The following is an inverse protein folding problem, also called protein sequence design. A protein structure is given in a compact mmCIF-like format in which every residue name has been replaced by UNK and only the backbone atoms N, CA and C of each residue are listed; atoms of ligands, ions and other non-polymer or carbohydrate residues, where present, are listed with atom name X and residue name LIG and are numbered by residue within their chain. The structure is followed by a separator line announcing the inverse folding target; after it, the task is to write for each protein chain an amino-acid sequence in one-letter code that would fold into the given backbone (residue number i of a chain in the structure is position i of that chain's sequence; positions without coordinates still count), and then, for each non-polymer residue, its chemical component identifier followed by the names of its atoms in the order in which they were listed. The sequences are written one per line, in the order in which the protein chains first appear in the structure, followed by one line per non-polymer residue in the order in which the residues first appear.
data_IF_032676050267
#
_entry.id   IF_032676050267
#
_cell.length_a   1.000
_cell.length_b   1.000
_cell.length_c   1.000
_cell.angle_alpha   90.00
_cell.angle_beta   90.00
_cell.angle_gamma   90.00
#
_symmetry.space_group_name_H-M   'P 1'
#
loop_
_entity.id
_entity.type
_entity.pdbx_description
1 polymer ?
#
# COMPACT_ATOMS: atom_id res chain seq x y z
N UNK A 1 -50.00 20.13 34.81
CA UNK A 1 -50.12 21.64 34.32
C UNK A 1 -49.29 22.52 34.94
N UNK A 2 -48.16 22.37 34.65
CA UNK A 2 -47.12 23.73 35.60
C UNK A 2 -46.13 23.76 34.12
N UNK A 3 -46.16 25.18 33.52
CA UNK A 3 -45.50 25.71 32.65
C UNK A 3 -44.21 26.71 33.59
N UNK A 4 -43.14 26.19 33.01
CA UNK A 4 -42.08 27.36 33.21
C UNK A 4 -41.57 27.73 31.80
N UNK A 5 -41.41 28.51 31.63
CA UNK A 5 -40.76 29.81 30.27
C UNK A 5 -39.31 29.80 30.53
N UNK A 6 -38.42 29.54 29.07
CA UNK A 6 -36.87 29.63 29.36
C UNK A 6 -37.29 31.46 28.53
N UNK A 7 -35.93 32.08 28.78
CA UNK A 7 -35.92 33.23 28.46
C UNK A 7 -35.12 33.52 27.26
N UNK A 8 -35.57 34.19 26.64
CA UNK A 8 -34.87 34.68 24.90
C UNK A 8 -33.68 35.99 25.91
N UNK A 9 -32.19 35.80 25.36
CA UNK A 9 -31.58 37.12 25.35
C UNK A 9 -30.28 36.39 24.01
N UNK A 10 -30.73 36.45 22.76
CA UNK A 10 -29.81 37.99 22.52
C UNK A 10 -28.91 38.73 23.15
N UNK A 11 -27.73 38.55 22.45
CA UNK A 11 -26.56 39.06 22.14
C UNK A 11 -25.79 39.03 20.41
N UNK A 12 -25.79 40.02 19.93
CA UNK A 12 -24.91 39.98 18.95
C UNK A 12 -23.93 40.66 19.23
N UNK A 13 -22.94 40.03 18.62
CA UNK A 13 -21.81 40.35 17.97
C UNK A 13 -21.28 40.87 16.65
N UNK A 14 -21.80 41.92 15.87
CA UNK A 14 -21.49 41.94 14.36
C UNK A 14 -20.32 42.53 14.60
N UNK A 15 -19.28 42.10 13.68
CA UNK A 15 -17.71 42.81 13.41
C UNK A 15 -17.52 42.68 11.79
N UNK A 16 -17.27 44.10 11.46
CA UNK A 16 -17.29 44.40 10.21
C UNK A 16 -15.40 44.49 9.61
N UNK A 17 -15.57 44.08 8.62
CA UNK A 17 -14.32 44.50 7.57
C UNK A 17 -12.86 44.00 7.81
N UNK A 18 -12.08 43.15 6.99
CA UNK A 18 -11.11 43.88 6.25
C UNK A 18 -11.59 43.22 4.81
N UNK A 19 -11.97 43.70 3.64
CA UNK A 19 -11.51 43.55 2.44
C UNK A 19 -10.11 43.77 1.81
N UNK A 20 -9.44 42.39 1.32
CA UNK A 20 -8.49 42.22 1.34
C UNK A 20 -8.42 42.76 -0.25
N UNK A 21 -7.68 43.76 -0.45
CA UNK A 21 -7.52 43.83 -1.88
C UNK A 21 -6.25 43.13 -2.87
N UNK A 22 -6.70 41.81 -3.38
CA UNK A 22 -5.30 41.66 -4.58
C UNK A 22 -5.58 41.89 -5.87
N UNK A 23 -4.65 43.10 -5.91
CA UNK A 23 -4.34 43.21 -7.54
C UNK A 23 -2.98 42.22 -8.18
N UNK A 24 -3.83 42.10 -9.28
CA UNK A 24 -3.37 41.69 -10.53
C UNK A 24 -2.07 42.31 -10.90
N UNK A 25 -0.81 42.02 -11.27
CA UNK A 25 0.11 42.46 -11.81
C UNK A 25 0.98 41.36 -12.55
N UNK A 26 0.28 41.34 -13.81
CA UNK A 26 0.73 40.74 -15.00
C UNK A 26 2.24 41.67 -15.19
N UNK A 27 3.32 40.61 -15.29
CA UNK A 27 4.75 40.86 -16.09
C UNK A 27 5.41 39.54 -16.47
N UNK A 28 5.64 39.78 -17.75
CA UNK A 28 5.87 38.78 -18.85
C UNK A 28 7.65 39.04 -18.82
N UNK A 29 8.31 37.74 -19.02
CA UNK A 29 9.73 37.72 -19.62
C UNK A 29 10.81 38.43 -18.85
N UNK A 30 11.87 37.85 -19.05
CA UNK A 30 12.34 36.92 -20.24
C UNK A 30 13.25 35.93 -19.81
N UNK A 31 13.74 35.01 -20.23
CA UNK A 31 14.85 33.61 -20.54
C UNK A 31 16.28 33.97 -20.18
N UNK A 32 16.57 32.99 -19.18
CA UNK A 32 17.82 33.39 -18.60
C UNK A 32 18.34 31.73 -19.07
N UNK A 33 18.97 31.05 -20.41
CA UNK A 33 19.86 29.95 -20.33
C UNK A 33 21.20 29.92 -19.43
N UNK A 34 21.10 28.84 -18.56
CA UNK A 34 21.96 28.14 -17.90
C UNK A 34 22.26 27.18 -18.17
N UNK A 35 22.83 26.84 -18.87
CA UNK A 35 23.84 25.24 -18.82
C UNK A 35 24.79 24.94 -17.67
N UNK A 36 24.73 23.56 -17.35
CA UNK A 36 25.55 22.82 -16.67
C UNK A 36 25.78 22.91 -14.92
N UNK A 37 24.84 22.41 -14.52
CA UNK A 37 25.80 21.31 -13.72
C UNK A 37 25.56 19.78 -13.40
N UNK A 38 25.83 19.36 -14.72
CA UNK A 38 26.14 17.44 -14.22
C UNK A 38 26.69 16.73 -12.93
N UNK A 39 25.92 17.31 -11.76
CA UNK A 39 26.27 16.52 -10.26
C UNK A 39 26.08 15.02 -10.81
N UNK A 40 27.33 14.16 -10.55
CA UNK A 40 27.50 12.74 -10.03
C UNK A 40 26.73 12.38 -8.97
N UNK A 41 25.14 11.95 -9.45
CA UNK A 41 24.56 10.69 -7.98
C UNK A 41 25.32 9.47 -8.48
N UNK A 42 26.47 9.10 -7.79
CA UNK A 42 27.04 7.46 -7.86
C UNK A 42 25.61 7.28 -6.79
N UNK A 43 25.75 6.13 -7.29
CA UNK A 43 25.35 4.64 -6.54
C UNK A 43 23.88 4.44 -6.70
N UNK A 44 23.47 3.87 -8.23
CA UNK A 44 22.31 2.88 -7.60
C UNK A 44 22.19 1.44 -6.54
N UNK A 45 21.64 1.13 -6.06
CA UNK A 45 21.78 0.12 -5.22
C UNK A 45 21.56 -0.86 -6.48
N UNK A 46 22.58 -1.46 -6.96
CA UNK A 46 22.74 -2.82 -7.51
C UNK A 46 21.71 -3.72 -6.24
N UNK A 47 20.41 -4.18 -6.99
CA UNK A 47 19.83 -5.48 -6.29
C UNK A 47 20.62 -6.86 -6.43
N UNK A 48 21.72 -6.89 -5.63
CA UNK A 48 22.62 -7.83 -5.65
C UNK A 48 22.39 -8.54 -3.91
N UNK A 49 21.38 -9.54 -3.20
CA UNK A 49 22.17 -11.08 -3.04
C UNK A 49 21.10 -11.98 -3.21
N UNK A 50 21.51 -12.80 -4.21
CA UNK A 50 20.85 -13.99 -4.76
C UNK A 50 20.35 -14.60 -3.62
N UNK A 51 19.18 -14.45 -3.49
CA UNK A 51 18.11 -15.66 -2.54
C UNK A 51 18.09 -17.12 -3.32
N UNK A 52 19.13 -17.64 -2.71
CA UNK A 52 19.16 -18.78 -3.19
C UNK A 52 18.51 -19.95 -2.13
N UNK A 53 17.44 -19.90 -2.54
CA UNK A 53 16.27 -20.87 -1.58
C UNK A 53 14.89 -21.04 -2.25
N UNK A 54 14.90 -22.12 -3.64
CA UNK A 54 13.73 -21.51 -4.14
C UNK A 54 12.85 -21.72 -3.34
N UNK A 55 11.70 -21.15 -3.04
CA UNK A 55 10.70 -21.07 -2.01
C UNK A 55 9.66 -22.03 -3.34
N UNK A 56 9.13 -23.06 -2.64
CA UNK A 56 8.13 -23.59 -3.51
C UNK A 56 6.66 -22.73 -3.86
N UNK A 57 6.20 -22.76 -5.27
CA UNK A 57 4.66 -22.12 -5.21
C UNK A 57 3.95 -22.25 -4.28
N UNK A 58 3.64 -23.42 -3.49
CA UNK A 58 3.01 -23.70 -2.29
C UNK A 58 3.22 -23.00 -1.05
N UNK A 59 4.33 -22.76 -0.96
CA UNK A 59 5.07 -22.09 0.20
C UNK A 59 4.80 -20.24 -0.34
N UNK A 60 5.13 -19.91 -1.15
CA UNK A 60 4.65 -19.04 -1.34
C UNK A 60 3.68 -18.31 -0.99
N UNK A 61 2.83 -19.27 -1.70
CA UNK A 61 1.11 -18.75 -1.41
C UNK A 61 0.55 -18.96 0.21
N UNK A 62 1.17 -19.56 0.85
CA UNK A 62 1.05 -19.41 1.95
C UNK A 62 1.55 -18.07 2.94
N UNK A 63 2.87 -17.71 2.45
CA UNK A 63 3.17 -16.66 3.14
C UNK A 63 2.65 -15.46 2.21
N UNK A 64 1.81 -15.74 1.30
CA UNK A 64 1.19 -14.44 0.56
C UNK A 64 -0.42 -14.11 0.50
N UNK A 65 -1.19 -15.43 1.39
CA UNK A 65 -2.57 -15.68 1.76
C UNK A 65 -2.59 -15.10 3.37
N UNK A 66 -1.74 -14.76 3.89
CA UNK A 66 -1.91 -14.37 5.51
C UNK A 66 -1.28 -12.94 5.25
N UNK A 67 -0.65 -12.04 4.58
CA UNK A 67 -0.59 -10.47 4.15
C UNK A 67 -1.94 -9.76 2.79
N UNK A 68 -2.17 -10.96 2.04
CA UNK A 68 -2.34 -10.59 1.24
C UNK A 68 -4.11 -10.00 1.91
N UNK A 69 -4.81 -8.92 1.02
CA UNK A 69 -5.90 -8.48 1.21
C UNK A 69 -7.15 -8.19 0.29
N UNK A 70 -8.18 -8.87 0.51
CA UNK A 70 -9.43 -8.76 -0.12
C UNK A 70 -10.11 -6.87 -0.96
N UNK A 71 -9.68 -6.23 0.04
CA UNK A 71 -9.89 -4.84 -0.18
C UNK A 71 -8.46 -3.37 -0.03
N UNK A 72 -8.34 -3.02 -1.14
CA UNK A 72 -7.35 -1.47 -0.66
C UNK A 72 -8.29 -0.53 -0.73
N UNK A 73 -7.85 0.27 -0.18
CA UNK A 73 -7.99 1.65 0.02
C UNK A 73 -6.96 2.47 -1.45
N UNK A 74 -6.94 3.29 -1.99
CA UNK A 74 -6.17 4.01 -3.47
C UNK A 74 -6.43 5.22 -2.86
N UNK A 75 -7.49 6.16 -3.55
CA UNK A 75 -7.02 7.00 -3.88
C UNK A 75 -8.25 7.87 -3.63
N UNK A 76 -8.04 8.67 -2.44
CA UNK A 76 -9.43 9.66 -2.38
C UNK A 76 -10.10 10.39 -3.02
N UNK A 77 -9.17 11.21 -3.99
CA UNK A 77 -9.65 12.33 -4.48
C UNK A 77 -10.36 11.53 -5.98
N UNK A 78 -10.89 10.16 -6.21
CA UNK A 78 -10.71 9.77 -7.35
C UNK A 78 -12.59 9.18 -6.72
N UNK A 79 -13.83 9.46 -7.41
CA UNK A 79 -15.19 9.17 -7.40
C UNK A 79 -15.43 7.26 -7.38
N UNK A 80 -16.15 6.91 -7.23
CA UNK A 80 -16.62 5.22 -7.54
C UNK A 80 -16.99 5.25 -8.73
N UNK A 81 -15.79 4.54 -9.16
CA UNK A 81 -15.47 4.11 -10.65
C UNK A 81 -16.22 2.97 -10.64
N UNK A 82 -17.54 3.01 -11.47
CA UNK A 82 -18.63 1.49 -11.55
C UNK A 82 -17.72 0.33 -12.23
N UNK A 83 -16.72 0.09 -12.79
CA UNK A 83 -15.95 -0.80 -13.43
C UNK A 83 -16.73 -1.53 -14.92
N UNK A 84 -17.47 -0.36 -15.38
CA UNK A 84 -18.41 -0.73 -16.48
C UNK A 84 -17.92 -0.63 -17.50
N UNK A 85 -16.71 -0.42 -17.73
CA UNK A 85 -15.79 -0.13 -18.55
C UNK A 85 -16.47 1.58 -20.05
N UNK A 86 -16.85 2.27 -19.23
CA UNK A 86 -17.40 3.67 -19.60
C UNK A 86 -16.36 4.28 -20.40
N UNK A 87 -17.21 4.21 -21.66
CA UNK A 87 -16.37 5.03 -22.91
C UNK A 87 -15.86 6.32 -22.56
N UNK A 88 -16.39 7.45 -21.96
CA UNK A 88 -15.77 8.20 -21.11
C UNK A 88 -16.03 9.05 -19.82
N UNK A 89 -15.14 7.31 -19.23
CA UNK A 89 -14.89 7.89 -17.47
C UNK A 89 -13.67 8.91 -17.32
N UNK A 90 -14.10 9.62 -16.82
CA UNK A 90 -13.28 10.75 -16.61
C UNK A 90 -11.76 10.10 -15.40
N UNK A 91 -12.19 8.33 -14.93
CA UNK A 91 -11.01 8.27 -14.09
C UNK A 91 -10.75 6.85 -15.09
N UNK A 92 -10.28 7.00 -16.03
CA UNK A 92 -9.41 6.34 -17.51
C UNK A 92 -8.31 7.23 -17.39
N UNK A 93 -7.81 6.05 -17.35
CA UNK A 93 -5.95 6.75 -17.80
C UNK A 93 -5.58 6.67 -19.50
N UNK A 94 -4.81 7.95 -19.65
CA UNK A 94 -4.75 8.13 -20.86
C UNK A 94 -3.72 6.96 -21.51
N UNK A 95 -3.39 6.02 -21.00
CA UNK A 95 -2.75 4.70 -21.46
C UNK A 95 -3.43 3.43 -21.49
N UNK A 96 -4.55 4.06 -21.02
CA UNK A 96 -5.52 2.54 -20.59
C UNK A 96 -5.85 2.14 -19.29
N UNK A 97 -6.83 1.46 -18.86
CA UNK A 97 -6.69 1.71 -16.98
C UNK A 97 -7.80 2.44 -16.78
N UNK A 98 -7.86 2.32 -15.34
CA UNK A 98 -8.28 3.34 -14.00
C UNK A 98 -7.27 3.28 -12.79
N UNK A 99 -8.03 4.72 -12.41
CA UNK A 99 -8.01 5.51 -11.26
C UNK A 99 -8.95 5.01 -10.55
N UNK A 100 -8.54 4.25 -8.98
CA UNK A 100 -9.80 3.54 -8.04
C UNK A 100 -9.49 4.31 -6.76
N UNK A 101 -10.98 4.50 -6.12
CA UNK A 101 -10.65 4.75 -5.17
C UNK A 101 -10.89 3.53 -3.86
N UNK A 102 -11.15 2.72 -4.04
CA UNK A 102 -11.14 1.59 -3.17
C UNK A 102 -11.21 0.30 -4.14
N UNK A 103 -10.03 -0.20 -3.93
CA UNK A 103 -10.38 -1.67 -4.42
C UNK A 103 -11.15 -2.75 -4.16
N UNK A 104 -11.95 -3.78 -4.46
CA UNK A 104 -12.55 -4.77 -3.77
C UNK A 104 -12.37 -6.06 -4.68
N UNK A 105 -12.18 -7.23 -4.28
CA UNK A 105 -12.23 -8.89 -4.41
C UNK A 105 -12.62 -9.69 -3.48
N UNK A 106 -13.74 -10.42 -4.05
CA UNK A 106 -14.53 -11.85 -3.08
C UNK A 106 -13.03 -12.66 -2.33
N UNK A 107 -12.24 -12.35 -2.65
CA UNK A 107 -10.87 -13.25 -1.87
C UNK A 107 -10.07 -12.55 -1.82
N UNK A 108 -9.28 -12.63 -0.81
CA UNK A 108 -7.61 -11.75 -0.77
C UNK A 108 -6.74 -11.89 -2.49
N UNK A 109 -6.28 -10.48 -2.52
CA UNK A 109 -5.65 -10.60 -3.83
C UNK A 109 -4.52 -9.89 -3.89
N UNK A 110 -4.48 -8.78 -3.03
CA UNK A 110 -3.49 -7.63 -3.39
C UNK A 110 -2.43 -8.21 -1.92
N UNK A 111 -1.13 -7.46 -1.56
CA UNK A 111 -0.53 -7.54 -0.39
C UNK A 111 -0.27 -5.62 -0.60
N UNK A 112 -0.85 -4.84 0.73
CA UNK A 112 -0.98 -3.71 0.41
C UNK A 112 0.36 -3.23 0.84
N UNK A 113 1.01 -2.10 0.07
CA UNK A 113 2.09 -1.71 0.20
C UNK A 113 2.05 0.16 0.94
N UNK A 114 1.49 0.33 1.94
CA UNK A 114 0.91 1.25 2.47
C UNK A 114 0.83 1.12 4.18
N UNK A 115 0.39 1.47 4.85
CA UNK A 115 0.33 1.36 6.02
C UNK A 115 -0.67 1.53 6.73
N UNK A 116 -1.51 2.52 6.35
CA UNK A 116 -2.92 3.09 6.58
C UNK A 116 -3.01 4.24 5.56
N UNK A 117 -4.52 4.37 5.35
CA UNK A 117 -5.23 5.34 4.31
C UNK A 117 -6.72 5.40 5.13
N UNK A 118 -6.70 6.67 5.51
CA UNK A 118 -8.41 7.56 5.97
C UNK A 118 -8.63 8.68 4.69
N UNK A 119 -10.11 8.18 4.51
CA UNK A 119 -10.44 9.12 3.63
C UNK A 119 -10.79 10.33 3.78
N UNK A 120 -11.79 9.91 5.46
CA UNK A 120 -12.46 10.61 6.11
C UNK A 120 -13.91 11.18 5.75
N UNK A 121 -14.45 10.08 5.06
CA UNK A 121 -15.72 10.33 4.27
C UNK A 121 -16.73 8.57 4.39
N UNK A 122 -18.02 8.50 4.28
CA UNK A 122 -18.26 7.16 3.96
C UNK A 122 -17.48 5.50 3.21
N UNK A 123 -16.59 6.03 2.75
CA UNK A 123 -15.10 5.12 2.46
C UNK A 123 -14.68 4.55 3.33
N UNK A 124 -14.54 5.11 4.27
CA UNK A 124 -13.72 5.18 5.73
C UNK A 124 -12.41 4.77 5.71
N UNK A 125 -11.51 4.32 6.66
CA UNK A 125 -10.26 4.04 7.01
C UNK A 125 -10.11 2.88 6.51
N UNK A 126 -8.59 2.13 6.58
CA UNK A 126 -7.92 1.09 6.10
C UNK A 126 -6.37 1.04 6.96
N UNK A 127 -6.32 0.39 8.00
CA UNK A 127 -5.16 -0.21 8.25
C UNK A 127 -4.53 -1.59 7.64
N UNK A 128 -3.66 -1.63 7.24
CA UNK A 128 -2.88 -3.13 6.52
C UNK A 128 -2.88 -4.05 7.77
N UNK A 129 -3.31 -5.14 7.36
CA UNK A 129 -3.13 -6.62 8.46
C UNK A 129 -1.72 -7.25 8.72
N UNK A 130 -0.76 -6.79 7.68
CA UNK A 130 0.44 -7.18 8.10
C UNK A 130 1.36 -5.85 8.98
N UNK A 131 0.55 -4.64 9.02
CA UNK A 131 1.20 -3.51 9.70
C UNK A 131 0.96 -3.73 11.27
N UNK A 132 -0.64 -4.31 11.47
CA UNK A 132 -1.00 -4.36 13.00
C UNK A 132 -0.78 -5.63 13.47
N UNK A 133 -0.59 -6.56 12.80
CA UNK A 133 -0.11 -7.33 13.42
C UNK A 133 1.20 -7.83 13.70
N UNK A 134 2.21 -7.25 12.93
CA UNK A 134 3.56 -7.26 13.26
C UNK A 134 3.90 -6.50 14.14
N UNK A 135 3.08 -4.97 13.92
CA UNK A 135 4.15 -3.81 15.18
C UNK A 135 2.70 -3.48 15.59
N UNK A 136 2.17 -4.14 16.44
CA UNK A 136 1.38 -3.64 17.42
C UNK A 136 1.88 -2.51 18.39
N UNK A 137 3.12 -2.55 18.67
CA UNK A 137 3.84 -1.41 19.67
C UNK A 137 3.93 -0.15 18.57
N UNK A 138 4.16 -0.26 17.33
CA UNK A 138 4.80 0.44 16.76
C UNK A 138 6.53 0.45 15.91
N UNK A 139 6.74 -0.71 17.11
CA UNK A 139 8.51 -0.72 17.35
C UNK A 139 8.87 -1.48 16.16
N UNK A 140 10.24 -1.61 15.92
CA UNK A 140 11.06 -2.45 15.41
C UNK A 140 10.82 -3.88 16.03
N UNK A 141 11.09 -4.76 15.20
CA UNK A 141 10.98 -6.61 15.47
C UNK A 141 11.72 -6.96 14.98
N UNK A 142 12.61 -7.85 16.18
CA UNK A 142 13.65 -8.95 15.64
C UNK A 142 13.03 -10.25 14.70
N UNK A 143 13.88 -10.97 14.20
CA UNK A 143 13.23 -12.39 13.62
C UNK A 143 12.84 -13.24 14.31
N UNK A 144 13.19 -13.51 15.58
CA UNK A 144 12.14 -14.30 16.33
C UNK A 144 10.67 -13.64 16.73
N UNK A 145 10.54 -12.62 16.86
CA UNK A 145 9.01 -11.53 17.27
C UNK A 145 8.37 -11.70 15.84
N UNK A 146 9.22 -11.21 14.88
CA UNK A 146 8.90 -11.69 13.22
C UNK A 146 7.94 -12.97 12.78
N UNK A 147 9.02 -14.03 13.51
CA UNK A 147 8.97 -15.69 12.95
C UNK A 147 7.41 -15.98 13.48
N UNK A 148 7.29 -15.74 14.78
CA UNK A 148 6.36 -15.43 15.98
C UNK A 148 4.70 -14.75 15.47
N UNK A 149 4.97 -13.88 15.32
CA UNK A 149 3.70 -12.91 15.11
C UNK A 149 3.21 -13.33 13.50
N UNK A 150 4.42 -13.64 12.75
CA UNK A 150 3.82 -13.70 10.81
C UNK A 150 3.12 -15.05 11.06
N UNK A 151 3.80 -16.68 11.70
CA UNK A 151 2.95 -18.05 11.61
C UNK A 151 1.98 -17.90 12.74
N UNK A 152 1.52 -16.49 13.43
CA UNK A 152 0.46 -16.14 13.82
C UNK A 152 -1.12 -16.21 13.22
N UNK A 153 -0.30 -15.03 12.24
CA UNK A 153 -1.03 -14.43 11.21
C UNK A 153 -1.96 -15.18 10.12
N UNK A 154 -3.53 -14.89 10.53
CA UNK A 154 -4.85 -15.69 10.15
C UNK A 154 -4.20 -15.87 8.27
N UNK A 155 -4.22 -17.41 7.88
CA UNK A 155 -4.29 -17.82 6.38
C UNK A 155 -5.64 -17.44 5.81
N UNK A 156 -5.22 -16.94 4.39
CA UNK A 156 -6.79 -17.13 3.59
C UNK A 156 -5.89 -17.44 2.58
N UNK A 157 -6.80 -18.48 1.51
CA UNK A 157 -6.40 -18.24 0.09
C UNK A 157 -6.55 -17.55 -0.54
N UNK A 158 -5.50 -17.17 -0.68
CA UNK A 158 -5.28 -15.62 -2.17
C UNK A 158 -5.96 -16.06 -3.60
N UNK A 159 -6.52 -15.14 -4.14
CA UNK A 159 -6.60 -15.01 -5.86
C UNK A 159 -5.23 -15.13 -6.58
N UNK A 160 -4.91 -16.21 -7.50
CA UNK A 160 -3.36 -15.88 -8.64
C UNK A 160 -2.65 -17.38 -8.12
N UNK A 161 -2.39 -17.84 -7.32
CA UNK A 161 -1.63 -19.23 -7.33
C UNK A 161 -2.64 -20.18 -8.23
N UNK A 162 -2.18 -21.64 -8.53
CA UNK A 162 -2.70 -22.06 -9.27
C UNK A 162 -3.17 -23.37 -8.24
N UNK A 163 -3.08 -23.60 -7.10
CA UNK A 163 -3.87 -24.54 -6.60
C UNK A 163 -4.59 -24.35 -5.18
N UNK A 164 -4.89 -24.85 -4.58
CA UNK A 164 -5.57 -24.85 -3.38
C UNK A 164 -4.57 -25.81 -2.13
N UNK A 165 -4.55 -24.89 -0.98
CA UNK A 165 -4.40 -25.23 0.42
C UNK A 165 -6.14 -25.02 1.45
N UNK A 166 -5.97 -26.04 2.21
CA UNK A 166 -6.68 -26.24 3.29
C UNK A 166 -5.85 -25.76 3.96
N UNK A 167 -6.80 -25.16 5.10
CA UNK A 167 -6.12 -24.09 6.46
C UNK A 167 -5.31 -25.32 7.21
N UNK A 168 -5.94 -26.22 7.71
CA UNK A 168 -5.21 -27.09 8.54
C UNK A 168 -3.32 -26.98 7.60
N UNK A 169 -3.11 -26.85 6.19
CA UNK A 169 -2.46 -27.25 5.47
C UNK A 169 -0.98 -25.78 5.64
N UNK A 170 -1.69 -24.91 5.55
CA UNK A 170 -1.29 -23.48 5.84
C UNK A 170 -0.47 -22.82 6.01
N UNK A 171 0.44 -24.14 7.32
CA UNK A 171 1.80 -23.38 8.07
C UNK A 171 3.21 -23.55 6.86
N UNK A 172 3.18 -22.10 6.79
CA UNK A 172 4.80 -21.85 6.06
C UNK A 172 5.84 -22.92 6.88
N UNK A 173 7.28 -23.52 6.18
CA UNK A 173 8.08 -23.76 6.49
C UNK A 173 8.95 -22.94 7.21
N UNK A 174 9.48 -23.08 8.12
CA UNK A 174 10.73 -22.41 8.79
C UNK A 174 11.52 -21.87 7.52
N UNK A 175 12.38 -22.53 6.71
CA UNK A 175 13.16 -21.88 5.48
C UNK A 175 12.27 -21.07 4.69
N UNK A 176 10.89 -20.73 4.50
CA UNK A 176 10.05 -20.20 3.65
C UNK A 176 10.03 -18.52 4.26
N UNK A 177 9.69 -19.02 5.73
CA UNK A 177 9.53 -18.08 6.82
C UNK A 177 10.67 -17.02 6.92
N UNK A 178 12.22 -17.80 6.25
CA UNK A 178 13.60 -17.29 6.90
C UNK A 178 13.69 -16.79 5.32
N UNK A 179 13.24 -17.07 4.39
CA UNK A 179 13.82 -16.63 2.72
C UNK A 179 12.42 -15.12 2.51
N UNK A 180 11.27 -14.97 3.46
CA UNK A 180 10.47 -14.03 3.11
C UNK A 180 11.15 -12.79 4.41
N UNK A 181 11.68 -13.30 5.26
CA UNK A 181 12.29 -12.42 6.44
C UNK A 181 13.43 -12.20 5.90
N UNK A 182 14.59 -12.76 5.11
CA UNK A 182 15.90 -12.23 4.67
C UNK A 182 15.59 -11.04 3.19
N UNK A 183 14.11 -11.51 2.57
CA UNK A 183 13.67 -10.12 1.78
C UNK A 183 13.61 -9.13 1.96
N UNK A 184 12.89 -9.25 3.72
CA UNK A 184 12.08 -7.81 4.03
C UNK A 184 13.31 -7.11 5.08
N UNK A 185 13.97 -8.18 5.63
CA UNK A 185 15.28 -7.02 6.88
C UNK A 185 16.14 -6.99 6.03
N UNK A 186 16.68 -8.11 4.64
CA UNK A 186 17.82 -8.06 4.36
C UNK A 186 18.82 -8.37 5.30
N UNK A 187 20.19 -7.72 5.38
CA UNK A 187 21.02 -7.41 6.19
C UNK A 187 21.22 -6.88 7.73
N UNK A 188 19.32 -6.34 7.85
CA UNK A 188 19.35 -5.66 9.16
C UNK A 188 18.99 -6.96 10.58
N UNK A 189 19.22 -6.56 11.31
CA UNK A 189 19.10 -7.30 12.72
C UNK A 189 17.12 -7.53 13.48
N UNK A 190 16.97 -6.15 12.53
CA UNK A 190 15.66 -5.60 13.13
C UNK A 190 14.73 -5.90 11.61
N UNK A 191 13.46 -5.33 11.71
CA UNK A 191 12.15 -4.68 10.71
C UNK A 191 11.39 -3.99 11.06
N UNK A 192 11.53 -2.63 10.81
CA UNK A 192 10.68 -1.42 11.34
C UNK A 192 9.31 -1.81 9.84
N UNK A 193 8.39 -0.97 10.51
CA UNK A 193 7.06 -0.68 9.51
C UNK A 193 7.68 -0.62 8.12
N UNK A 194 8.58 0.87 8.48
CA UNK A 194 8.83 1.53 7.39
C UNK A 194 9.38 0.66 6.43
N UNK A 195 10.74 -0.65 6.86
CA UNK A 195 11.75 -1.12 6.15
C UNK A 195 10.12 -1.98 5.00
N UNK A 196 9.39 -2.52 6.06
CA UNK A 196 8.31 -3.61 5.82
C UNK A 196 7.99 -2.64 4.46
N UNK A 197 7.31 -1.60 4.76
CA UNK A 197 6.68 -1.01 3.53
C UNK A 197 7.73 -1.08 2.23
N UNK A 198 9.07 -0.67 2.42
CA UNK A 198 9.78 -0.10 1.08
C UNK A 198 10.26 -1.51 0.58
N UNK A 199 10.13 -2.45 1.14
CA UNK A 199 10.55 -3.67 0.69
C UNK A 199 9.53 -4.50 -0.06
N UNK A 200 8.03 -4.05 0.33
CA UNK A 200 6.89 -4.75 -0.44
C UNK A 200 6.74 -4.03 -1.29
N UNK A 201 7.11 -2.69 -1.36
CA UNK A 201 7.31 -1.63 -2.68
C UNK A 201 7.97 -2.33 -3.74
N UNK A 202 8.96 -2.41 -3.25
CA UNK A 202 10.36 -2.98 -3.88
C UNK A 202 10.34 -4.60 -5.00
N UNK A 203 8.93 -5.09 -4.45
CA UNK A 203 8.38 -6.51 -5.11
C UNK A 203 7.83 -6.06 -6.02
N UNK A 204 7.39 -4.73 -6.40
CA UNK A 204 6.12 -4.84 -7.25
C UNK A 204 7.23 -4.47 -8.65
N UNK A 205 7.07 -5.33 -10.21
CA UNK A 205 7.97 -5.16 -10.84
C UNK A 205 7.43 -3.77 -12.16
N UNK A 206 6.30 -3.09 -11.85
CA UNK A 206 5.54 -2.16 -12.65
C UNK A 206 6.62 -0.72 -12.87
N UNK A 207 7.03 -0.04 -14.15
CA UNK A 207 7.72 0.71 -14.03
C UNK A 207 7.23 1.86 -13.65
N UNK A 208 6.12 2.43 -14.11
CA UNK A 208 5.69 3.16 -12.81
C UNK A 208 4.73 3.03 -11.78
N UNK A 209 6.09 3.52 -10.70
CA UNK A 209 6.45 3.48 -9.25
C UNK A 209 5.27 4.55 -8.79
N UNK A 210 4.74 5.48 -9.24
CA UNK A 210 4.40 6.67 -8.26
C UNK A 210 3.62 5.86 -7.33
N UNK A 211 2.37 5.06 -8.09
CA UNK A 211 1.42 4.51 -7.63
C UNK A 211 0.08 5.63 -7.29
N UNK A 212 -1.01 5.17 -6.58
CA UNK A 212 -2.55 6.54 -6.56
C UNK A 212 -2.06 7.41 -6.61
N UNK A 213 -1.28 7.55 -5.27
CA UNK A 213 -1.37 8.49 -4.21
C UNK A 213 0.03 9.40 -4.24
N UNK A 214 1.63 8.81 -5.24
CA UNK A 214 2.40 9.46 -4.96
C UNK A 214 3.34 8.65 -4.29
N UNK A 215 3.24 7.82 -3.36
CA UNK A 215 3.72 7.35 -2.20
C UNK A 215 4.76 6.00 -2.62
N UNK A 216 4.91 5.37 -4.17
CA UNK A 216 5.17 4.05 -3.99
C UNK A 216 4.25 3.37 -4.31
N UNK A 217 4.29 1.73 -5.40
CA UNK A 217 3.40 0.73 -5.35
C UNK A 217 2.16 1.02 -4.77
N UNK A 218 0.95 0.47 -4.64
CA UNK A 218 0.14 0.64 -3.95
C UNK A 218 -0.43 -0.87 -3.24
N UNK A 219 0.45 -1.81 -4.39
CA UNK A 219 0.03 -3.20 -4.16
C UNK A 219 1.04 -3.83 -4.63
N UNK A 220 0.91 -5.26 -4.09
CA UNK A 220 2.23 -6.02 -4.79
C UNK A 220 0.82 -7.20 -5.16
N UNK A 221 1.14 -7.86 -6.44
CA UNK A 221 0.57 -8.92 -6.73
C UNK A 221 0.89 -10.28 -6.56
N UNK A 222 -0.05 -11.46 -6.61
CA UNK A 222 0.36 -12.76 -6.87
C UNK A 222 2.39 -13.26 -7.25
N UNK A 223 1.62 -12.96 -8.31
CA UNK A 223 2.82 -12.99 -9.63
C UNK A 223 4.11 -12.23 -9.03
N UNK A 224 4.43 -11.14 -8.95
CA UNK A 224 5.55 -9.87 -8.47
C UNK A 224 6.05 -10.38 -7.14
N UNK A 225 5.26 -10.66 -5.85
CA UNK A 225 5.36 -11.56 -4.93
C UNK A 225 6.13 -13.18 -5.42
N UNK A 226 5.37 -13.55 -5.69
CA UNK A 226 6.12 -15.20 -6.15
C UNK A 226 7.57 -15.01 -6.83
N UNK A 227 7.90 -14.41 -8.10
CA UNK A 227 8.57 -14.39 -8.43
C UNK A 227 10.11 -13.38 -7.13
N UNK A 228 9.32 -12.56 -6.44
CA UNK A 228 10.34 -12.05 -4.85
C UNK A 228 11.06 -13.13 -4.27
N UNK A 229 10.69 -13.90 -4.27
CA UNK A 229 10.79 -15.12 -3.21
C UNK A 229 11.46 -16.28 -4.13
N UNK A 230 11.42 -16.16 -5.49
CA UNK A 230 12.19 -17.07 -6.25
C UNK A 230 11.05 -18.56 -7.06
N UNK A 231 9.77 -17.82 -6.64
CA UNK A 231 9.22 -19.39 -6.79
C UNK A 231 8.21 -18.85 -8.35
N UNK A 232 7.87 -20.04 -8.64
CA UNK A 232 7.08 -20.10 -10.19
C UNK A 232 5.91 -19.85 -9.99
N UNK A 233 5.14 -18.25 -10.21
CA UNK A 233 4.38 -17.70 -9.46
C UNK A 233 2.79 -18.47 -10.64
N UNK A 234 3.29 -19.63 -11.87
CA UNK A 234 2.03 -20.54 -12.44
C UNK A 234 2.19 -22.02 -12.20
N UNK A 235 3.14 -22.48 -11.57
CA UNK A 235 3.20 -23.49 -11.13
C UNK A 235 2.15 -24.03 -10.48
N UNK A 236 1.65 -25.76 -10.80
CA UNK A 236 -0.05 -26.02 -10.07
C UNK A 236 0.80 -26.92 -9.18
N UNK A 237 -0.28 -27.03 -7.90
CA UNK A 237 0.46 -27.78 -6.76
C UNK A 237 -0.98 -28.24 -5.84
#
# INVERSE_FOLDING_TARGET
RLRKTMSLSQLLLVLPCTAYHIQHAALRSPSTSISQAREMRSGEPTLSAAVSAVVSAAEAAMLFGRMAEARLHLDRDVGACCHSACSDCEWRTPGGGYRFDVLKAMQPKWLPCYVERDFADERGSHTTVWSELLFTNGEPIDRSQFEAAFCAMPFQMPMGPKGTLKQEQAMPSAEAVGALWRFLAQDSTSLSVKMMRARLQDMNSDEDRDGAVGEGPDFVAWKDFAKALGAAPFERW
#
